data_IF_038748283779
#
_entry.id   IF_038748283779
#
_cell.length_a   1.000
_cell.length_b   1.000
_cell.length_c   1.000
_cell.angle_alpha   90.00
_cell.angle_beta   90.00
_cell.angle_gamma   90.00
#
_symmetry.space_group_name_H-M   'P 1'
#
loop_
_entity.id
_entity.type
_entity.pdbx_description
1 polymer ?
#
# COMPACT_ATOMS: atom_id res chain seq x y z
N UNK A 1 52.04 23.32 -44.80
CA UNK A 1 50.99 23.22 -44.36
C UNK A 1 50.78 24.38 -43.52
N UNK A 2 49.41 24.88 -43.83
CA UNK A 2 49.03 26.41 -43.36
C UNK A 2 47.87 26.27 -42.76
N UNK A 3 47.77 26.90 -41.59
CA UNK A 3 46.70 26.71 -40.12
C UNK A 3 45.56 26.28 -40.79
N UNK A 4 44.85 26.70 -42.33
CA UNK A 4 43.44 26.47 -42.25
C UNK A 4 43.66 25.21 -42.69
N UNK A 5 44.55 24.39 -43.34
CA UNK A 5 44.73 22.80 -43.47
C UNK A 5 44.98 22.08 -42.37
N UNK A 6 45.52 22.87 -40.97
CA UNK A 6 45.69 22.39 -40.03
C UNK A 6 44.50 21.62 -39.13
N UNK A 7 43.46 23.50 -39.73
CA UNK A 7 42.23 23.14 -38.89
C UNK A 7 41.39 22.37 -39.38
N UNK A 8 41.64 22.19 -40.68
CA UNK A 8 40.58 21.34 -41.45
C UNK A 8 40.67 19.74 -41.28
N UNK A 9 41.92 19.28 -40.44
CA UNK A 9 42.37 17.72 -40.53
C UNK A 9 42.21 17.84 -38.73
N UNK A 10 42.32 18.89 -37.78
CA UNK A 10 41.62 18.56 -36.26
C UNK A 10 39.80 18.55 -36.45
N UNK A 11 38.98 18.85 -37.31
CA UNK A 11 37.83 19.18 -37.40
C UNK A 11 37.16 17.81 -37.84
N UNK A 12 38.05 17.64 -38.98
CA UNK A 12 37.68 15.97 -39.25
C UNK A 12 38.13 14.96 -38.05
N UNK A 13 38.93 14.99 -37.45
CA UNK A 13 39.29 13.86 -36.89
C UNK A 13 38.40 14.15 -35.71
N UNK A 14 37.67 15.12 -34.91
CA UNK A 14 36.54 15.15 -34.28
C UNK A 14 35.15 14.82 -34.28
N UNK A 15 34.97 15.09 -35.94
CA UNK A 15 34.10 14.68 -36.50
C UNK A 15 34.24 12.73 -36.46
N UNK A 16 35.12 12.26 -37.02
CA UNK A 16 35.29 10.86 -36.78
C UNK A 16 35.22 10.36 -36.00
N UNK A 17 35.59 10.95 -34.60
CA UNK A 17 35.28 10.30 -33.05
C UNK A 17 34.23 10.01 -32.48
N UNK A 18 33.31 11.82 -32.70
CA UNK A 18 32.14 11.51 -32.49
C UNK A 18 31.26 10.61 -33.23
N UNK A 19 31.26 10.41 -34.21
CA UNK A 19 30.60 9.63 -35.32
C UNK A 19 31.27 7.76 -34.61
N UNK A 20 32.40 7.12 -34.44
CA UNK A 20 32.65 6.20 -33.57
C UNK A 20 32.09 6.08 -32.58
N UNK A 21 32.11 6.93 -31.70
CA UNK A 21 31.57 7.02 -30.05
C UNK A 21 30.24 6.42 -30.06
N UNK A 22 29.29 7.55 -31.23
CA UNK A 22 28.04 7.42 -31.24
C UNK A 22 27.56 5.97 -32.01
N UNK A 23 28.29 5.63 -32.93
CA UNK A 23 28.58 4.22 -33.32
C UNK A 23 28.65 3.16 -32.28
N UNK A 24 29.67 3.08 -31.29
CA UNK A 24 29.78 2.68 -30.32
C UNK A 24 28.22 2.34 -29.10
N UNK A 25 28.07 3.96 -28.74
CA UNK A 25 27.03 3.58 -28.03
C UNK A 25 25.66 3.09 -28.57
N UNK A 26 25.65 3.25 -29.97
CA UNK A 26 24.41 3.01 -30.30
C UNK A 26 24.43 1.46 -30.50
N UNK A 27 25.50 0.42 -30.93
CA UNK A 27 25.54 -0.51 -30.75
C UNK A 27 25.75 -1.55 -29.37
N UNK A 28 26.23 -0.75 -28.41
CA UNK A 28 25.90 -1.30 -26.67
C UNK A 28 24.25 -1.07 -26.73
N UNK A 29 24.18 -0.15 -26.91
CA UNK A 29 22.63 -0.18 -26.43
C UNK A 29 21.50 -1.22 -27.52
N UNK A 30 21.45 -1.61 -28.33
CA UNK A 30 21.21 -2.16 -29.57
C UNK A 30 21.33 -3.48 -29.10
N UNK A 31 22.60 -3.83 -28.48
CA UNK A 31 23.13 -5.17 -28.02
C UNK A 31 22.29 -5.96 -26.30
N UNK A 32 21.95 -4.45 -25.68
CA UNK A 32 21.30 -4.48 -24.43
C UNK A 32 19.29 -4.66 -24.37
N UNK A 33 19.31 -4.13 -25.60
CA UNK A 33 18.22 -3.51 -26.38
C UNK A 33 17.66 -5.77 -26.81
N UNK A 34 18.30 -5.90 -27.55
CA UNK A 34 18.51 -7.53 -27.76
C UNK A 34 18.42 -8.71 -26.79
N UNK A 35 18.96 -8.26 -25.63
CA UNK A 35 19.28 -9.20 -24.32
C UNK A 35 17.63 -9.38 -23.57
N UNK A 36 16.88 -8.05 -23.42
CA UNK A 36 16.21 -7.66 -22.80
C UNK A 36 14.65 -8.20 -23.58
N UNK A 37 14.99 -8.11 -24.96
CA UNK A 37 14.40 -8.98 -25.96
C UNK A 37 13.82 -10.61 -25.94
N UNK A 38 15.14 -10.98 -25.90
CA UNK A 38 15.23 -12.45 -25.50
C UNK A 38 14.27 -12.60 -24.07
N UNK A 39 15.24 -11.96 -23.02
CA UNK A 39 14.22 -12.34 -22.05
C UNK A 39 12.88 -12.03 -21.78
N UNK A 40 11.96 -11.31 -22.58
CA UNK A 40 11.00 -11.20 -22.42
C UNK A 40 10.39 -12.38 -23.72
N UNK A 41 10.84 -12.66 -24.61
CA UNK A 41 10.94 -14.10 -25.41
C UNK A 41 10.80 -15.24 -25.01
N UNK A 42 11.21 -15.06 -23.32
CA UNK A 42 11.14 -17.01 -22.43
C UNK A 42 12.37 -17.71 -23.08
N UNK A 43 13.62 -17.33 -23.89
CA UNK A 43 14.74 -18.11 -23.83
C UNK A 43 16.15 -17.89 -22.81
N UNK A 44 15.35 -18.54 -21.68
CA UNK A 44 16.13 -18.31 -20.62
C UNK A 44 17.28 -20.29 -20.14
N UNK A 45 18.27 -20.33 -20.63
CA UNK A 45 19.16 -21.71 -20.50
C UNK A 45 20.10 -20.61 -19.58
N UNK A 46 20.40 -21.17 -18.46
CA UNK A 46 21.73 -21.71 -17.52
C UNK A 46 20.96 -21.46 -15.75
N UNK A 47 21.25 -22.75 -15.65
CA UNK A 47 20.85 -23.09 -14.11
C UNK A 47 21.69 -22.05 -12.82
N UNK A 48 21.51 -22.14 -11.62
CA UNK A 48 21.76 -22.16 -10.30
C UNK A 48 20.61 -22.01 -9.53
N UNK A 49 19.91 -23.49 -9.00
CA UNK A 49 19.15 -22.90 -7.73
C UNK A 49 20.08 -23.51 -7.20
N UNK A 50 20.35 -22.75 -6.30
CA UNK A 50 20.73 -22.92 -4.75
C UNK A 50 19.52 -22.68 -3.69
N UNK A 51 19.13 -23.79 -3.17
CA UNK A 51 17.85 -24.13 -2.46
C UNK A 51 17.84 -22.68 -0.81
N UNK A 52 17.50 -22.02 -0.99
CA UNK A 52 17.53 -21.17 0.29
C UNK A 52 15.72 -22.35 0.86
N UNK A 53 16.49 -22.74 1.69
CA UNK A 53 15.62 -23.37 2.76
C UNK A 53 14.42 -23.06 3.45
N UNK A 54 13.76 -23.85 2.91
CA UNK A 54 12.30 -23.02 3.47
C UNK A 54 12.36 -23.44 5.00
N UNK A 55 12.70 -22.42 5.37
CA UNK A 55 11.83 -21.96 7.31
C UNK A 55 10.50 -22.43 7.26
N UNK A 56 10.02 -23.43 7.64
CA UNK A 56 8.64 -23.59 8.13
C UNK A 56 8.04 -22.57 8.63
N UNK A 57 7.53 -21.59 7.87
CA UNK A 57 6.07 -21.01 8.50
C UNK A 57 5.52 -21.50 9.33
N UNK A 58 5.16 -21.39 10.66
CA UNK A 58 4.17 -21.74 11.10
C UNK A 58 2.88 -21.22 10.35
N UNK A 59 1.89 -21.93 9.83
CA UNK A 59 0.70 -21.36 9.53
C UNK A 59 0.02 -20.69 10.59
N UNK A 60 -0.49 -19.63 10.24
CA UNK A 60 -1.34 -18.64 11.49
C UNK A 60 -2.38 -19.31 11.70
N UNK A 61 -2.76 -18.76 13.00
CA UNK A 61 -3.95 -19.38 13.73
C UNK A 61 -5.65 -18.77 12.85
N UNK A 62 -6.53 -19.77 13.21
CA UNK A 62 -7.28 -19.58 12.65
C UNK A 62 -8.62 -18.77 13.56
N UNK A 63 -9.52 -17.53 13.28
CA UNK A 63 -10.42 -17.00 14.32
C UNK A 63 -9.78 -15.33 14.93
N UNK A 64 -9.43 -15.65 16.25
CA UNK A 64 -9.29 -14.47 17.43
C UNK A 64 -7.84 -15.21 18.38
N UNK A 65 -7.00 -14.36 18.06
CA UNK A 65 -6.50 -15.20 19.22
C UNK A 65 -5.77 -14.12 20.04
N UNK A 66 -5.66 -14.02 21.58
CA UNK A 66 -5.29 -12.73 22.44
C UNK A 66 -3.91 -12.52 22.46
N UNK A 67 -4.10 -11.34 22.53
CA UNK A 67 -2.63 -10.59 21.92
C UNK A 67 -2.51 -9.81 23.83
N UNK A 68 -1.37 -9.68 24.43
CA UNK A 68 -1.34 -8.48 25.24
C UNK A 68 -0.62 -7.17 24.89
N UNK A 69 -0.68 -6.30 25.18
CA UNK A 69 0.09 -4.94 24.88
C UNK A 69 0.79 -5.05 25.50
N UNK A 70 2.49 -4.87 25.30
CA UNK A 70 3.73 -4.88 26.19
C UNK A 70 4.38 -3.49 26.44
N UNK A 71 4.31 -2.71 24.94
CA UNK A 71 4.45 -1.75 24.71
C UNK A 71 3.58 -0.63 24.13
N UNK A 72 3.86 0.65 24.75
CA UNK A 72 3.22 1.99 24.07
C UNK A 72 4.15 3.29 24.20
N UNK A 73 4.14 3.20 22.74
CA UNK A 73 4.99 4.54 22.37
C UNK A 73 4.27 5.57 21.85
N UNK A 74 4.29 7.33 21.42
CA UNK A 74 4.01 8.11 21.22
C UNK A 74 5.14 8.39 20.09
N UNK A 75 4.48 8.35 18.93
CA UNK A 75 5.52 8.71 18.07
C UNK A 75 5.69 9.92 17.19
N UNK A 76 4.80 10.92 17.84
CA UNK A 76 4.88 12.41 17.94
C UNK A 76 4.90 13.19 19.20
N UNK A 77 4.85 14.47 18.76
CA UNK A 77 4.88 15.05 20.27
C UNK A 77 3.00 15.76 20.32
N UNK A 78 2.71 15.47 18.94
CA UNK A 78 1.10 15.79 19.34
C UNK A 78 0.16 14.85 20.42
N UNK A 79 0.94 13.24 20.37
CA UNK A 79 0.14 12.41 20.79
C UNK A 79 -0.68 12.01 19.87
N UNK A 80 -0.90 12.51 18.46
CA UNK A 80 -1.60 11.66 17.08
C UNK A 80 -1.19 10.70 16.77
N UNK A 81 -0.12 9.65 16.80
CA UNK A 81 0.29 8.55 16.44
C UNK A 81 0.90 7.64 17.42
N UNK A 82 0.56 6.66 17.64
CA UNK A 82 1.29 5.39 19.10
C UNK A 82 1.37 4.15 18.25
N UNK A 83 2.08 3.88 18.68
CA UNK A 83 2.90 2.72 18.23
C UNK A 83 2.31 1.41 19.91
N UNK A 84 1.92 0.35 19.66
CA UNK A 84 1.66 -0.42 19.80
C UNK A 84 2.27 -1.59 19.69
N UNK A 85 2.88 -2.51 20.87
CA UNK A 85 3.73 -4.11 20.71
C UNK A 85 2.95 -5.00 21.16
N UNK A 86 2.84 -6.24 20.56
CA UNK A 86 1.68 -7.04 20.85
C UNK A 86 2.93 -8.27 21.36
N UNK A 87 2.43 -8.91 21.86
CA UNK A 87 2.59 -10.40 21.93
C UNK A 87 1.83 -11.47 22.66
N UNK A 88 1.49 -12.57 22.36
CA UNK A 88 0.64 -13.55 22.40
C UNK A 88 0.64 -13.86 23.75
N UNK A 89 -0.56 -14.04 24.34
CA UNK A 89 -0.80 -14.12 25.59
C UNK A 89 -0.54 -15.61 26.03
N UNK A 90 -0.99 -16.40 25.30
CA UNK A 90 -0.31 -18.08 25.68
C UNK A 90 0.97 -18.42 25.04
N UNK A 91 1.99 -17.28 24.92
CA UNK A 91 3.52 -17.31 24.63
C UNK A 91 3.88 -18.43 23.56
N UNK A 92 2.80 -18.53 22.85
CA UNK A 92 3.40 -19.53 21.29
C UNK A 92 4.01 -18.32 20.60
N UNK A 93 4.76 -18.62 19.70
CA UNK A 93 5.77 -18.52 18.38
C UNK A 93 4.77 -17.65 17.65
N UNK A 94 5.48 -16.25 17.19
CA UNK A 94 4.67 -15.94 16.36
C UNK A 94 4.78 -16.53 14.64
N UNK A 95 3.79 -16.42 14.21
CA UNK A 95 4.62 -16.91 12.65
C UNK A 95 4.96 -15.34 11.51
N UNK A 96 6.06 -15.53 10.82
CA UNK A 96 6.59 -14.88 10.19
C UNK A 96 5.52 -14.39 9.36
N UNK A 97 5.76 -12.89 9.30
CA UNK A 97 4.66 -12.42 8.40
C UNK A 97 5.43 -11.38 6.85
N UNK A 98 4.63 -11.31 5.90
CA UNK A 98 5.43 -10.85 4.82
C UNK A 98 5.10 -9.06 4.85
N UNK A 99 6.48 -8.55 4.64
CA UNK A 99 6.10 -6.82 4.93
C UNK A 99 6.19 -6.08 4.37
N UNK A 100 4.79 -5.35 5.12
CA UNK A 100 3.40 -4.85 4.32
C UNK A 100 2.03 -5.14 4.58
N UNK A 101 2.26 -6.48 5.22
CA UNK A 101 0.75 -7.22 5.64
C UNK A 101 0.23 -6.78 7.13
N UNK A 102 -0.85 -6.56 7.19
CA UNK A 102 -1.87 -6.18 8.26
C UNK A 102 -2.03 -7.30 9.26
N UNK A 103 -2.63 -6.60 10.54
CA UNK A 103 -3.09 -7.65 11.35
C UNK A 103 -4.81 -7.05 11.62
N UNK A 104 -5.91 -8.17 11.70
CA UNK A 104 -6.87 -7.80 12.00
C UNK A 104 -7.63 -8.04 13.33
N UNK A 105 -8.23 -6.77 13.69
CA UNK A 105 -8.44 -6.47 15.45
C UNK A 105 -9.88 -6.71 15.74
N UNK A 106 -10.60 -7.14 16.38
CA UNK A 106 -11.73 -7.03 17.18
C UNK A 106 -11.79 -6.40 18.32
N UNK A 107 -12.86 -4.85 18.48
CA UNK A 107 -12.70 -4.49 19.29
C UNK A 107 -13.73 -4.21 20.40
N UNK A 108 -13.95 -3.90 21.61
CA UNK A 108 -15.39 -4.12 22.40
C UNK A 108 -15.23 -2.85 22.78
N UNK A 109 -16.30 -1.52 21.98
CA UNK A 109 -15.86 -0.08 21.61
C UNK A 109 -16.85 0.27 23.06
N UNK A 110 -16.84 0.94 24.05
CA UNK A 110 -17.62 1.03 25.14
C UNK A 110 -18.46 2.35 24.20
N UNK A 111 -19.95 1.92 24.59
CA UNK A 111 -21.09 2.89 24.05
C UNK A 111 -21.60 3.78 25.29
N UNK A 112 -22.09 4.57 24.74
CA UNK A 112 -22.80 5.99 25.98
C UNK A 112 -24.17 5.18 27.06
N UNK A 113 -24.58 3.91 26.33
CA UNK A 113 -25.57 3.61 27.18
C UNK A 113 -24.57 1.80 28.36
N UNK A 114 -23.55 2.44 28.31
CA UNK A 114 -22.95 1.04 29.31
C UNK A 114 -22.42 -0.44 28.46
N UNK A 115 -23.31 -0.54 27.25
CA UNK A 115 -22.87 -1.52 26.63
C UNK A 115 -21.59 -1.17 25.71
N UNK A 116 -21.35 -2.84 25.21
CA UNK A 116 -20.00 -2.55 24.48
C UNK A 116 -20.42 -3.04 23.01
N UNK A 117 -19.84 -2.28 21.78
CA UNK A 117 -20.38 -2.77 20.42
C UNK A 117 -19.16 -3.07 20.25
N UNK A 118 -18.84 -4.37 18.98
CA UNK A 118 -17.89 -5.00 18.71
C UNK A 118 -17.87 -4.19 17.23
N UNK A 119 -15.97 -4.03 16.93
CA UNK A 119 -15.70 -3.40 15.72
C UNK A 119 -14.58 -4.01 15.34
N UNK A 120 -14.18 -4.10 14.04
CA UNK A 120 -13.46 -4.84 13.12
C UNK A 120 -12.53 -4.08 12.48
N UNK A 121 -11.20 -3.48 12.72
CA UNK A 121 -10.75 -2.87 11.97
C UNK A 121 -8.82 -3.45 11.83
N UNK A 122 -8.53 -3.25 10.95
CA UNK A 122 -6.68 -3.43 10.02
C UNK A 122 -6.48 -2.51 10.45
N UNK A 123 -4.79 -3.00 10.85
CA UNK A 123 -3.52 -2.15 10.81
C UNK A 123 -2.65 -2.78 10.86
N UNK A 124 -1.81 -2.39 9.65
CA UNK A 124 -0.36 -2.67 8.97
C UNK A 124 0.53 -2.63 10.03
N UNK A 125 1.08 -3.99 9.53
CA UNK A 125 2.41 -4.18 10.48
C UNK A 125 3.37 -2.95 10.09
N UNK A 126 3.93 -2.46 11.19
CA UNK A 126 5.01 -1.00 11.02
C UNK A 126 6.38 -1.48 11.16
N UNK A 127 6.41 -3.11 11.27
CA UNK A 127 7.96 -2.94 11.74
C UNK A 127 8.28 -4.22 10.93
N UNK A 128 9.89 -4.44 10.99
CA UNK A 128 10.05 -5.94 10.33
C UNK A 128 9.32 -6.93 10.88
N UNK A 129 9.20 -8.33 10.03
CA UNK A 129 8.77 -9.63 10.88
C UNK A 129 10.29 -10.11 12.18
N UNK A 130 9.44 -10.34 13.35
CA UNK A 130 10.49 -10.47 14.47
C UNK A 130 9.78 -11.16 14.98
N UNK A 131 10.67 -12.23 16.13
CA UNK A 131 10.11 -13.32 16.88
C UNK A 131 9.22 -12.71 18.19
N UNK A 132 9.37 -12.28 18.55
CA UNK A 132 8.86 -11.75 19.91
C UNK A 132 7.79 -10.63 19.89
N UNK A 133 7.38 -9.85 19.43
CA UNK A 133 6.32 -9.04 19.04
C UNK A 133 6.18 -8.26 18.01
N UNK A 134 4.77 -8.35 17.81
CA UNK A 134 4.36 -7.40 16.51
C UNK A 134 4.12 -5.78 17.10
N UNK A 135 4.11 -4.98 15.76
CA UNK A 135 4.11 -3.43 16.40
C UNK A 135 2.91 -2.55 15.10
N UNK A 136 2.53 -2.52 15.74
CA UNK A 136 1.34 -1.70 14.80
C UNK A 136 1.68 -0.26 15.27
N UNK A 137 1.44 1.00 14.12
CA UNK A 137 1.36 2.44 14.54
C UNK A 137 -0.10 3.28 14.02
N UNK A 138 -0.56 3.45 14.68
CA UNK A 138 -1.97 4.16 15.00
C UNK A 138 -2.18 5.52 14.95
N UNK A 139 -2.71 6.32 14.23
CA UNK A 139 -3.34 8.06 13.85
C UNK A 139 -4.65 8.04 14.65
N UNK A 140 -4.60 8.52 15.78
CA UNK A 140 -5.46 9.01 16.10
C UNK A 140 -6.74 9.75 14.97
N UNK A 141 -7.69 9.71 15.41
CA UNK A 141 -9.01 10.42 13.97
C UNK A 141 -10.23 11.11 14.71
N UNK A 142 -9.57 12.28 15.44
CA UNK A 142 -10.24 13.35 16.29
C UNK A 142 -11.45 13.48 15.32
N UNK A 143 -12.94 13.91 15.71
CA UNK A 143 -13.50 14.87 14.95
C UNK A 143 -13.03 16.15 14.17
N UNK A 144 -13.62 15.55 12.63
CA UNK A 144 -12.84 16.63 11.64
C UNK A 144 -13.40 17.88 11.65
N UNK A 145 -12.29 19.04 12.33
CA UNK A 145 -12.94 20.25 12.03
C UNK A 145 -13.76 20.94 11.50
N UNK A 146 -14.36 21.87 12.20
CA UNK A 146 -15.24 22.13 11.28
C UNK A 146 -17.04 21.32 10.55
N UNK A 147 -16.86 20.10 11.04
CA UNK A 147 -17.64 19.22 10.75
C UNK A 147 -18.93 18.85 12.02
N UNK A 148 -19.73 17.95 11.13
CA UNK A 148 -20.79 17.74 12.60
C UNK A 148 -20.14 16.09 12.76
N UNK A 149 -19.27 14.95 11.56
CA UNK A 149 -19.20 14.06 11.12
C UNK A 149 -18.15 13.30 12.69
N UNK A 150 -18.64 12.51 13.39
CA UNK A 150 -18.21 11.96 14.68
C UNK A 150 -16.55 11.28 14.61
N UNK A 151 -15.62 11.64 15.85
CA UNK A 151 -14.48 10.76 15.41
C UNK A 151 -14.44 9.63 15.39
N UNK A 152 -13.17 8.94 14.88
CA UNK A 152 -12.95 7.54 14.40
C UNK A 152 -13.43 6.60 15.54
N UNK A 153 -13.66 5.62 15.91
CA UNK A 153 -14.17 5.28 17.39
C UNK A 153 -12.94 3.81 17.33
N UNK A 154 -12.67 3.43 15.91
CA UNK A 154 -11.10 2.27 16.76
C UNK A 154 -10.14 2.99 16.83
N UNK A 155 -9.81 4.22 16.00
CA UNK A 155 -8.02 5.14 16.30
C UNK A 155 -8.43 5.38 17.66
N UNK A 156 -9.46 6.23 17.56
CA UNK A 156 -9.58 6.56 19.53
C UNK A 156 -9.68 6.11 20.81
N UNK A 157 -10.59 4.57 20.74
CA UNK A 157 -10.59 3.47 21.40
C UNK A 157 -8.94 2.90 21.55
N UNK A 158 -8.25 2.86 20.72
CA UNK A 158 -6.46 2.52 20.68
C UNK A 158 -5.97 3.56 21.63
N UNK A 159 -6.34 4.60 21.40
CA UNK A 159 -5.46 5.79 22.08
C UNK A 159 -5.72 5.81 23.60
N UNK A 160 -7.37 6.35 23.57
CA UNK A 160 -8.32 6.37 25.52
C UNK A 160 -8.19 4.89 26.29
N UNK A 161 -8.28 3.58 25.47
CA UNK A 161 -8.29 2.69 26.55
C UNK A 161 -7.27 1.48 26.19
N UNK A 162 -6.58 1.50 25.12
CA UNK A 162 -5.40 0.64 24.94
C UNK A 162 -4.08 1.09 25.94
N UNK A 163 -3.72 0.05 26.86
CA UNK A 163 -2.42 0.72 27.10
C UNK A 163 -1.74 -0.64 27.54
N UNK A 164 -0.95 -0.76 28.48
CA UNK A 164 0.38 -1.66 28.63
C UNK A 164 -0.41 -2.57 29.58
N UNK A 165 -0.41 -3.87 29.13
CA UNK A 165 -0.72 -4.66 29.79
C UNK A 165 -2.59 -5.41 29.25
N UNK A 166 -3.08 -4.72 28.20
CA UNK A 166 -4.57 -4.55 27.92
C UNK A 166 -4.36 -5.79 26.83
N UNK A 167 -5.15 -6.71 26.68
CA UNK A 167 -5.51 -8.15 25.88
C UNK A 167 -6.63 -7.46 24.93
N UNK A 168 -5.97 -7.57 23.70
CA UNK A 168 -6.99 -7.62 22.25
C UNK A 168 -6.88 -8.73 21.69
N UNK A 169 -8.27 -8.94 20.96
CA UNK A 169 -8.37 -10.13 19.81
C UNK A 169 -8.21 -9.63 18.22
N UNK A 170 -7.02 -10.68 17.76
CA UNK A 170 -6.28 -10.48 16.56
C UNK A 170 -6.58 -11.43 15.87
N UNK A 171 -6.57 -11.25 14.38
CA UNK A 171 -6.50 -12.60 13.63
C UNK A 171 -5.26 -12.85 13.19
N UNK A 172 -4.69 -14.14 12.63
CA UNK A 172 -3.34 -14.04 11.82
C UNK A 172 -3.26 -12.66 11.12
N UNK A 173 -1.78 -12.72 10.68
CA UNK A 173 -1.56 -11.37 9.22
C UNK A 173 -1.88 -11.66 8.23
N UNK A 174 -2.49 -11.28 7.28
CA UNK A 174 -2.96 -10.90 6.17
C UNK A 174 -2.75 -10.01 5.32
N UNK A 175 -3.14 -10.11 3.87
CA UNK A 175 -2.81 -9.05 2.79
C UNK A 175 -2.08 -9.49 1.54
N UNK A 176 -2.40 -8.62 0.71
CA UNK A 176 -1.14 -8.93 -0.48
C UNK A 176 -0.83 -7.65 -0.79
N UNK A 177 -0.77 -6.57 -0.23
CA UNK A 177 0.58 -5.46 0.05
C UNK A 177 1.29 -6.13 0.55
N UNK A 178 2.26 -6.67 0.20
CA UNK A 178 3.44 -7.05 0.77
C UNK A 178 5.04 -7.01 -0.57
N UNK A 179 5.84 -6.88 0.21
CA UNK A 179 7.24 -6.66 -0.74
C UNK A 179 7.54 -7.98 -1.31
N UNK A 180 8.22 -7.48 -2.78
CA UNK A 180 8.57 -8.59 -3.17
C UNK A 180 10.24 -9.41 -3.23
N UNK A 181 10.49 -10.66 -3.06
CA UNK A 181 11.66 -11.13 -2.59
C UNK A 181 12.67 -11.07 -3.40
N UNK A 182 12.24 -10.41 -4.71
CA UNK A 182 12.83 -9.89 -5.66
C UNK A 182 14.17 -9.55 -5.42
N UNK A 183 15.63 -8.98 -6.16
CA UNK A 183 16.44 -8.36 -5.59
C UNK A 183 15.68 -6.54 -6.95
N UNK A 184 15.14 -6.49 -7.10
CA UNK A 184 14.88 -4.95 -7.75
C UNK A 184 15.02 -3.96 -6.96
N UNK A 185 15.50 -2.50 -7.60
CA UNK A 185 15.63 -1.88 -6.49
C UNK A 185 14.18 -1.23 -6.40
N UNK A 186 14.13 -0.36 -5.32
CA UNK A 186 12.30 -0.54 -5.05
C UNK A 186 12.21 0.97 -4.39
N UNK A 187 10.96 1.78 -5.16
CA UNK A 187 10.35 3.15 -4.68
C UNK A 187 9.27 2.55 -3.57
N UNK A 188 9.73 2.91 -2.22
CA UNK A 188 8.61 2.83 -0.69
C UNK A 188 8.19 4.71 -1.42
N UNK A 189 6.75 4.48 -1.26
CA UNK A 189 5.82 5.96 -1.58
C UNK A 189 4.46 5.77 -0.01
N UNK A 190 5.25 6.45 0.69
CA UNK A 190 4.56 6.92 2.32
C UNK A 190 3.39 8.17 2.31
N UNK A 191 2.66 8.07 2.14
CA UNK A 191 1.65 9.47 2.90
C UNK A 191 0.86 9.90 4.10
N UNK A 192 1.70 10.08 4.81
CA UNK A 192 0.75 10.71 6.26
C UNK A 192 1.35 9.35 7.17
N UNK A 193 0.44 8.60 7.46
CA UNK A 193 0.24 7.26 8.08
C UNK A 193 0.32 5.93 7.23
N UNK A 194 0.20 5.82 6.03
CA UNK A 194 0.89 5.19 5.02
C UNK A 194 2.31 4.87 4.86
N UNK A 195 3.33 5.57 5.64
CA UNK A 195 4.22 4.89 6.27
C UNK A 195 4.66 3.79 7.01
N UNK A 196 3.25 3.19 7.56
CA UNK A 196 3.52 2.04 8.37
C UNK A 196 3.78 0.61 7.45
N UNK A 197 3.14 0.33 6.35
CA UNK A 197 3.63 -1.20 5.81
C UNK A 197 5.23 -0.33 4.72
N UNK A 198 5.39 0.96 4.90
CA UNK A 198 6.48 1.44 4.07
C UNK A 198 7.43 1.32 5.09
N UNK A 199 7.71 1.17 6.23
CA UNK A 199 8.56 1.10 7.61
C UNK A 199 8.88 -0.62 7.61
N UNK A 200 7.61 -1.80 7.91
CA UNK A 200 7.95 -2.94 7.57
C UNK A 200 8.30 -3.11 6.81
N UNK A 201 8.76 -3.01 5.57
CA UNK A 201 9.01 -3.10 4.03
C UNK A 201 10.82 -2.51 3.99
N UNK A 202 10.99 -1.30 4.37
CA UNK A 202 12.17 -0.31 4.50
C UNK A 202 12.71 -1.70 5.63
N UNK A 203 12.48 -1.37 7.16
CA UNK A 203 12.97 -2.15 8.04
C UNK A 203 13.79 -3.94 7.47
N UNK A 204 12.76 -4.43 7.50
CA UNK A 204 12.94 -5.88 6.53
C UNK A 204 14.13 -5.74 5.60
N UNK A 205 14.38 -5.17 4.50
CA UNK A 205 14.91 -4.16 3.35
C UNK A 205 16.58 -4.06 3.87
N UNK A 206 16.58 -3.16 4.73
CA UNK A 206 18.18 -3.16 5.44
C UNK A 206 18.50 -4.11 6.33
N UNK A 207 17.93 -4.96 6.79
CA UNK A 207 18.41 -6.20 7.59
C UNK A 207 18.48 -7.30 7.21
N UNK A 208 17.95 -7.92 5.91
CA UNK A 208 17.98 -9.11 5.37
C UNK A 208 18.40 -8.63 3.80
N UNK A 209 18.64 -7.61 2.75
CA UNK A 209 18.57 -7.26 1.45
C UNK A 209 19.35 -6.04 1.47
N UNK A 210 20.69 -5.82 2.27
CA UNK A 210 21.51 -4.15 2.57
C UNK A 210 21.79 -4.09 1.13
N UNK A 211 22.44 -4.60 0.09
CA UNK A 211 22.57 -4.41 -1.40
C UNK A 211 21.67 -3.98 -2.13
N UNK A 212 20.17 -4.16 -1.78
CA UNK A 212 19.19 -3.94 -2.21
C UNK A 212 19.07 -2.33 -2.79
N UNK A 213 18.43 -1.45 -3.35
CA UNK A 213 18.22 0.07 -3.58
C UNK A 213 17.15 0.30 -3.23
N UNK A 214 16.75 1.29 -2.38
CA UNK A 214 15.32 1.28 -1.87
C UNK A 214 15.77 2.96 -1.46
N UNK A 215 14.61 3.79 -1.99
CA UNK A 215 14.02 5.02 -2.10
C UNK A 215 12.75 5.15 -1.05
N UNK A 216 12.45 5.59 -0.41
CA UNK A 216 12.27 6.24 0.66
C UNK A 216 11.25 7.59 0.16
N UNK A 217 9.93 8.11 -0.42
CA UNK A 217 8.82 9.52 -0.56
C UNK A 217 8.37 9.20 0.65
N UNK A 218 8.62 10.11 1.82
CA UNK A 218 7.41 10.38 2.58
C UNK A 218 6.99 11.73 2.88
N UNK A 219 5.85 11.60 2.67
CA UNK A 219 4.71 12.90 2.37
C UNK A 219 4.45 13.50 3.55
N UNK A 220 4.18 14.07 4.16
CA UNK A 220 3.26 14.78 5.33
C UNK A 220 3.24 16.24 5.14
N UNK A 221 2.35 17.08 5.84
CA UNK A 221 2.14 18.11 5.75
C UNK A 221 3.24 18.95 6.21
N UNK A 222 3.47 19.01 7.35
CA UNK A 222 5.37 19.48 7.75
C UNK A 222 5.78 18.79 8.91
N UNK A 223 6.92 19.54 9.60
CA UNK A 223 7.55 18.81 10.72
C UNK A 223 7.11 18.10 11.80
N UNK A 224 5.80 18.81 11.92
CA UNK A 224 4.54 17.88 13.16
C UNK A 224 4.48 17.08 12.80
N UNK A 225 3.99 16.55 11.88
CA UNK A 225 3.55 15.21 10.93
C UNK A 225 4.52 14.11 10.66
N UNK A 226 5.94 14.61 10.50
CA UNK A 226 6.73 13.51 10.70
C UNK A 226 7.12 12.67 11.85
N UNK A 227 6.56 11.03 11.78
CA UNK A 227 6.98 10.26 12.42
C UNK A 227 8.08 9.24 12.25
N UNK A 228 8.59 8.70 13.30
CA UNK A 228 9.98 7.73 13.35
C UNK A 228 11.25 8.50 12.70
N UNK A 229 11.12 9.89 12.66
CA UNK A 229 12.10 10.96 11.92
C UNK A 229 13.45 10.61 12.26
N UNK A 230 13.66 10.40 13.70
CA UNK A 230 15.04 9.54 13.92
C UNK A 230 15.47 8.40 13.70
N UNK A 231 14.89 7.61 13.50
CA UNK A 231 15.09 6.36 12.71
C UNK A 231 15.53 6.06 11.91
N UNK A 232 14.28 6.78 10.94
CA UNK A 232 14.40 6.74 9.33
C UNK A 232 16.05 7.38 9.06
N UNK A 233 16.35 8.87 9.67
CA UNK A 233 17.56 9.34 9.22
C UNK A 233 19.09 8.26 9.91
N UNK A 234 18.81 7.78 10.68
CA UNK A 234 19.79 6.85 11.49
C UNK A 234 20.12 5.87 10.57
N UNK A 235 18.81 4.96 9.86
CA UNK A 235 19.05 4.21 8.75
C UNK A 235 19.51 4.93 7.48
N UNK A 236 18.85 5.75 7.15
CA UNK A 236 19.62 6.50 5.81
C UNK A 236 21.27 6.68 6.03
N UNK A 237 21.84 7.12 7.11
CA UNK A 237 23.23 7.24 7.07
C UNK A 237 23.90 6.08 7.59
N UNK A 238 23.25 4.75 8.11
CA UNK A 238 23.71 3.74 8.42
C UNK A 238 24.02 2.76 6.77
N UNK A 239 22.84 3.01 6.07
CA UNK A 239 22.86 2.16 4.79
C UNK A 239 22.97 2.91 3.38
N UNK A 240 24.21 2.78 2.74
CA UNK A 240 24.34 3.65 1.48
C UNK A 240 22.87 3.17 0.42
N UNK A 241 22.58 2.51 0.27
CA UNK A 241 21.24 1.95 -0.72
C UNK A 241 20.47 2.53 -0.46
N UNK A 242 19.72 2.78 0.89
CA UNK A 242 18.74 3.67 1.09
C UNK A 242 18.74 4.80 1.17
N UNK A 243 17.81 5.81 0.70
CA UNK A 243 17.80 6.67 -0.13
C UNK A 243 16.37 7.67 0.95
N UNK A 244 16.67 8.30 1.55
CA UNK A 244 15.19 9.10 2.16
C UNK A 244 15.00 10.32 1.76
N UNK A 245 13.93 10.34 0.80
CA UNK A 245 13.20 11.77 0.73
C UNK A 245 11.94 12.26 1.18
N UNK A 246 12.21 13.33 2.42
CA UNK A 246 10.64 13.58 3.29
C UNK A 246 10.05 14.62 2.48
N UNK A 247 9.07 14.80 2.16
CA UNK A 247 8.43 15.81 1.44
C UNK A 247 7.27 16.60 2.51
N UNK A 248 7.44 17.96 2.52
CA UNK A 248 6.19 18.54 3.06
C UNK A 248 5.64 19.44 2.58
N UNK A 249 4.00 19.20 2.00
CA UNK A 249 3.07 19.91 1.36
C UNK A 249 2.74 21.19 1.82
N UNK A 250 2.77 21.35 2.93
CA UNK A 250 2.60 23.15 3.84
C UNK A 250 3.54 23.19 4.87
N UNK A 251 4.80 23.59 4.51
CA UNK A 251 6.08 23.88 5.80
C UNK A 251 5.59 24.63 6.53
N UNK A 252 6.12 24.80 7.71
CA UNK A 252 5.70 25.49 9.25
C UNK A 252 6.75 26.68 9.03
N UNK A 253 6.81 28.30 9.55
CA UNK A 253 7.78 29.07 9.30
C UNK A 253 8.95 28.78 10.14
N UNK A 254 9.45 27.70 10.63
CA UNK A 254 10.87 27.29 10.95
C UNK A 254 11.12 26.49 10.11
N UNK A 255 10.39 25.45 9.33
CA UNK A 255 10.46 24.10 8.36
C UNK A 255 11.68 24.88 7.26
N UNK A 256 12.89 23.98 7.66
CA UNK A 256 14.13 24.29 6.52
C UNK A 256 14.47 23.20 5.42
N UNK A 257 14.37 23.65 4.19
CA UNK A 257 15.44 22.68 2.79
C UNK A 257 16.58 22.29 3.26
N UNK A 258 16.54 21.40 3.40
CA UNK A 258 17.71 19.96 3.62
C UNK A 258 18.30 19.84 5.15
N UNK A 259 17.46 20.85 5.78
CA UNK A 259 17.81 20.36 7.28
C UNK A 259 16.22 19.61 7.97
N UNK A 260 15.22 19.76 7.46
CA UNK A 260 13.93 19.17 8.00
C UNK A 260 13.05 18.48 7.29
N UNK A 261 13.48 18.53 5.40
CA UNK A 261 12.58 18.06 4.80
C UNK A 261 13.26 18.54 3.27
N UNK A 262 13.33 17.22 2.36
CA UNK A 262 14.17 17.42 0.91
C UNK A 262 13.00 18.32 -0.03
N UNK A 263 11.96 18.33 0.27
CA UNK A 263 10.97 18.67 -1.11
C UNK A 263 10.00 19.31 -0.44
N UNK A 264 10.14 20.43 -1.00
CA UNK A 264 8.24 20.99 -0.78
C UNK A 264 7.34 20.80 -1.79
N UNK A 265 6.15 20.23 -1.46
CA UNK A 265 5.02 19.67 -2.08
C UNK A 265 4.65 18.87 -2.10
N UNK A 266 3.56 17.91 -2.93
CA UNK A 266 3.65 16.84 -2.61
C UNK A 266 4.31 16.06 -3.75
N UNK A 267 4.35 14.42 -3.34
CA UNK A 267 4.91 13.49 -4.22
C UNK A 267 4.46 13.34 -5.40
N UNK A 268 4.91 13.14 -6.46
CA UNK A 268 4.33 13.67 -8.36
C UNK A 268 5.38 12.90 -8.72
N UNK A 269 5.39 12.14 -9.84
CA UNK A 269 6.11 12.11 -10.64
C UNK A 269 7.01 13.03 -11.67
N UNK A 270 7.35 14.63 -11.50
CA UNK A 270 8.02 14.76 -11.93
C UNK A 270 9.32 14.97 -10.44
N UNK A 271 8.76 15.15 -9.64
CA UNK A 271 10.13 14.71 -8.82
C UNK A 271 10.55 13.45 -8.93
N UNK A 272 9.93 12.46 -8.91
CA UNK A 272 10.30 10.98 -8.85
C UNK A 272 11.14 11.11 -10.53
N UNK A 273 11.11 11.57 -11.36
CA UNK A 273 12.10 12.02 -12.48
C UNK A 273 13.38 12.80 -12.24
N UNK A 274 13.35 14.00 -11.22
CA UNK A 274 14.01 14.35 -11.11
C UNK A 274 15.54 13.78 -9.86
N UNK A 275 14.70 12.59 -9.23
CA UNK A 275 15.80 12.12 -7.98
C UNK A 275 16.15 10.34 -8.48
N UNK A 276 15.05 10.09 -9.38
CA UNK A 276 15.19 8.25 -9.44
C UNK A 276 16.59 7.96 -10.68
N UNK A 277 17.24 7.34 -10.56
CA UNK A 277 18.16 7.35 -11.85
C UNK A 277 17.07 6.23 -12.64
N UNK A 278 17.40 6.27 -13.78
CA UNK A 278 16.33 5.43 -15.09
C UNK A 278 17.31 3.68 -14.53
N UNK A 279 16.15 3.80 -13.80
CA UNK A 279 16.06 1.88 -13.51
C UNK A 279 14.91 1.06 -13.23
N UNK A 280 14.28 -0.07 -13.69
CA UNK A 280 13.21 -0.90 -13.44
C UNK A 280 12.79 -1.40 -12.22
N UNK A 281 12.44 -0.04 -11.56
CA UNK A 281 11.94 -0.08 -9.72
C UNK A 281 10.69 -0.80 -10.19
N UNK A 282 9.94 -1.13 -8.95
CA UNK A 282 9.00 -1.70 -7.78
C UNK A 282 8.32 -0.39 -6.81
N UNK A 283 7.24 0.24 -7.58
CA UNK A 283 6.59 0.98 -6.60
C UNK A 283 5.77 0.18 -5.67
N UNK A 284 5.73 1.14 -4.36
CA UNK A 284 4.72 0.19 -3.38
C UNK A 284 4.28 1.60 -2.35
N UNK A 285 3.08 1.57 -2.61
CA UNK A 285 2.39 3.14 -2.24
C UNK A 285 1.27 3.05 -1.54
N UNK A 286 1.24 3.42 -0.50
CA UNK A 286 0.39 3.56 0.20
C UNK A 286 -0.04 5.66 0.87
N UNK A 287 -1.03 5.90 0.88
CA UNK A 287 -1.30 6.81 1.32
C UNK A 287 -2.75 7.33 1.41
N UNK A 288 -3.21 8.60 1.53
CA UNK A 288 -4.54 9.36 1.13
C UNK A 288 -4.91 8.98 -0.34
N UNK A 289 -5.98 8.66 -0.41
CA UNK A 289 -7.10 8.99 -2.12
C UNK A 289 -6.23 9.57 -2.95
N UNK A 290 -6.41 10.68 -2.66
CA UNK A 290 -6.13 11.69 -3.87
C UNK A 290 -4.50 11.33 -4.48
N UNK A 291 -3.75 11.16 -3.44
CA UNK A 291 -3.07 10.94 -3.54
C UNK A 291 -2.27 9.49 -4.58
N UNK A 292 -2.99 8.65 -4.23
CA UNK A 292 -2.83 7.06 -4.99
C UNK A 292 -3.61 7.26 -6.06
N UNK A 293 -4.46 8.07 -6.28
CA UNK A 293 -5.47 8.01 -7.58
C UNK A 293 -4.75 9.17 -8.53
N UNK A 294 -3.69 10.10 -8.43
CA UNK A 294 -2.79 10.86 -8.75
C UNK A 294 -1.55 10.38 -8.93
N UNK A 295 -0.93 9.70 -8.25
CA UNK A 295 0.74 8.80 -8.73
C UNK A 295 0.07 8.13 -9.48
N UNK A 296 -0.74 6.66 -9.06
CA UNK A 296 -0.54 5.30 -10.08
C UNK A 296 -0.91 5.99 -11.45
N UNK A 297 -1.98 6.54 -12.02
CA UNK A 297 -2.42 6.96 -13.23
C UNK A 297 -0.86 7.76 -14.17
N UNK A 298 -0.58 8.55 -13.26
CA UNK A 298 0.99 9.31 -13.60
C UNK A 298 1.91 8.12 -14.03
N UNK A 299 1.97 7.04 -13.10
CA UNK A 299 3.04 6.29 -12.85
C UNK A 299 3.25 5.29 -14.44
N UNK A 300 1.51 5.26 -14.71
CA UNK A 300 1.25 4.35 -15.89
C UNK A 300 1.35 5.40 -16.88
N UNK A 301 1.05 6.69 -17.16
CA UNK A 301 1.66 7.44 -18.02
C UNK A 301 3.16 7.78 -18.20
N UNK A 302 4.12 6.93 -17.55
CA UNK A 302 5.06 7.30 -17.30
C UNK A 302 5.99 6.26 -17.62
N UNK A 303 5.07 5.25 -18.04
CA UNK A 303 5.46 3.89 -18.62
C UNK A 303 5.81 2.73 -17.81
N UNK A 304 5.89 2.69 -16.22
CA UNK A 304 5.67 1.66 -14.88
C UNK A 304 4.71 0.83 -15.85
N UNK A 305 5.09 -0.57 -15.86
CA UNK A 305 4.34 -1.31 -15.83
C UNK A 305 3.25 -1.64 -14.93
N UNK A 306 1.96 -2.23 -15.18
CA UNK A 306 0.78 -2.11 -13.97
C UNK A 306 1.87 -3.48 -12.96
N UNK A 307 2.39 -4.37 -13.34
CA UNK A 307 2.82 -5.72 -12.59
C UNK A 307 3.31 -4.73 -11.65
N UNK A 308 4.40 -3.64 -11.69
CA UNK A 308 5.34 -2.74 -11.23
C UNK A 308 4.86 -1.56 -10.13
N UNK A 309 3.54 -1.80 -10.45
CA UNK A 309 2.54 -0.53 -9.53
C UNK A 309 1.93 -1.47 -8.51
N UNK A 310 1.95 -1.19 -7.07
CA UNK A 310 1.81 -2.20 -5.65
C UNK A 310 1.44 -1.11 -5.17
N UNK A 311 -0.26 -0.86 -4.56
CA UNK A 311 -1.20 0.29 -3.50
C UNK A 311 -1.53 -0.42 -2.68
N UNK A 312 -1.76 0.29 -1.56
CA UNK A 312 -2.96 -0.18 -0.54
C UNK A 312 -3.46 0.88 0.13
N UNK A 313 -4.67 0.82 0.05
CA UNK A 313 -6.02 2.03 0.68
C UNK A 313 -6.09 1.58 2.02
N UNK A 314 -6.16 2.92 2.54
CA UNK A 314 -6.95 2.59 4.09
C UNK A 314 -8.35 2.89 4.26
N UNK A 315 -9.18 2.40 3.59
CA UNK A 315 -10.76 3.22 3.76
C UNK A 315 -11.65 2.08 2.29
N UNK A 316 -12.35 2.55 2.45
CA UNK A 316 -12.90 2.01 1.08
C UNK A 316 -12.42 1.75 -0.24
N UNK A 317 -12.20 1.17 -0.93
CA UNK A 317 -11.27 1.22 -1.94
C UNK A 317 -12.30 1.63 -3.17
N UNK A 318 -11.73 3.14 -3.59
CA UNK A 318 -11.99 4.12 -5.00
C UNK A 318 -11.18 4.08 -5.70
N UNK A 319 -9.50 3.96 -6.29
CA UNK A 319 -9.06 3.63 -6.92
C UNK A 319 -9.94 2.59 -8.31
N UNK A 320 -9.79 3.49 -9.46
CA UNK A 320 -10.07 3.21 -10.86
C UNK A 320 -9.04 2.81 -11.77
N UNK A 321 -9.02 1.60 -11.65
CA UNK A 321 -7.75 1.60 -12.80
C UNK A 321 -7.69 1.39 -14.32
N UNK A 322 -7.31 1.97 -15.26
CA UNK A 322 -7.64 2.11 -16.46
C UNK A 322 -7.03 0.60 -16.98
N UNK A 323 -8.21 -0.14 -17.38
CA UNK A 323 -7.21 -1.43 -18.01
C UNK A 323 -6.98 -2.05 -19.37
N UNK A 324 -5.53 -1.89 -19.57
CA UNK A 324 -5.08 -1.85 -21.27
C UNK A 324 -5.53 -3.51 -21.94
N UNK A 325 -7.08 -4.22 -21.21
CA UNK A 325 -7.20 -4.74 -22.21
C UNK A 325 -8.57 -4.95 -22.51
N UNK A 326 -9.47 -3.93 -23.49
CA UNK A 326 -10.44 -3.90 -23.30
C UNK A 326 -11.12 -5.01 -24.42
N UNK A 327 -11.61 -5.93 -24.19
CA UNK A 327 -12.53 -6.90 -25.06
C UNK A 327 -13.59 -5.56 -25.62
N UNK A 328 -13.71 -5.36 -26.85
CA UNK A 328 -14.93 -4.03 -26.78
C UNK A 328 -16.15 -4.62 -26.68
N UNK A 329 -16.45 -3.82 -25.44
CA UNK A 329 -17.67 -3.98 -24.83
C UNK A 329 -18.94 -2.81 -25.44
N UNK A 330 -19.30 -3.15 -26.84
CA UNK A 330 -20.32 -2.18 -27.55
C UNK A 330 -21.37 -1.41 -26.63
N UNK A 331 -20.83 0.34 -26.58
CA UNK A 331 -22.17 0.62 -26.31
C UNK A 331 -23.56 0.82 -26.08
N UNK A 332 -24.34 0.17 -25.52
CA UNK A 332 -25.81 0.37 -25.32
C UNK A 332 -26.13 -0.14 -24.28
N UNK A 333 -26.78 0.24 -23.16
CA UNK A 333 -27.92 0.33 -22.91
C UNK A 333 -28.04 0.67 -21.10
N UNK A 334 -28.92 1.77 -20.85
CA UNK A 334 -29.43 1.86 -19.42
C UNK A 334 -30.31 0.89 -19.15
N UNK A 335 -29.38 -0.55 -18.66
CA UNK A 335 -30.21 -1.22 -18.03
C UNK A 335 -30.17 -0.83 -16.41
N UNK A 336 -31.43 -0.88 -15.43
CA UNK A 336 -31.52 -0.37 -14.24
C UNK A 336 -31.19 -1.87 -13.42
N UNK A 337 -29.86 -2.37 -12.73
CA UNK A 337 -29.46 -2.95 -12.07
C UNK A 337 -30.15 -3.58 -10.45
N UNK A 338 -31.05 -4.35 -10.80
CA UNK A 338 -31.75 -4.53 -9.70
C UNK A 338 -31.23 -5.34 -8.80
N UNK A 339 -30.88 -4.91 -7.12
CA UNK A 339 -30.21 -5.53 -6.16
C UNK A 339 -31.03 -5.78 -5.32
N UNK A 340 -31.16 -7.46 -4.98
CA UNK A 340 -32.04 -7.93 -3.87
C UNK A 340 -31.03 -8.52 -2.62
N UNK A 341 -31.53 -7.95 -1.21
CA UNK A 341 -31.39 -8.33 -0.18
C UNK A 341 -32.15 -9.24 0.46
N UNK A 342 -31.76 -10.65 0.28
CA UNK A 342 -32.75 -11.86 0.59
C UNK A 342 -32.98 -11.99 1.97
N UNK A 343 -32.29 -11.92 2.76
CA UNK A 343 -32.37 -11.82 3.99
C UNK A 343 -33.51 -10.97 4.88
N UNK A 344 -33.54 -9.80 4.03
CA UNK A 344 -34.10 -9.03 4.73
C UNK A 344 -35.20 -8.52 3.95
N UNK A 345 -35.63 -9.11 2.84
CA UNK A 345 -36.84 -9.16 1.66
C UNK A 345 -36.30 -7.66 0.73
N UNK A 346 -35.94 -7.14 0.65
CA UNK A 346 -35.65 -6.01 0.17
C UNK A 346 -34.89 -5.78 -0.99
N UNK A 347 -35.59 -5.34 -1.65
CA UNK A 347 -34.94 -5.15 -3.42
C UNK A 347 -34.68 -3.40 -3.47
N UNK A 348 -33.59 -2.68 -4.24
CA UNK A 348 -33.51 -1.92 -4.71
C UNK A 348 -32.94 -1.76 -6.22
N UNK A 349 -32.85 -0.66 -6.73
CA UNK A 349 -32.25 -0.01 -8.05
C UNK A 349 -31.33 0.84 -7.39
N UNK A 350 -30.00 0.08 -8.00
CA UNK A 350 -28.65 0.25 -8.15
C UNK A 350 -28.45 1.46 -9.87
N UNK A 351 -28.27 2.81 -8.81
CA UNK A 351 -28.18 4.06 -9.29
C UNK A 351 -27.08 4.26 -9.74
N UNK A 352 -25.62 3.39 -9.22
CA UNK A 352 -24.30 3.68 -9.76
C UNK A 352 -23.72 5.11 -8.76
N UNK A 353 -24.32 5.42 -7.66
CA UNK A 353 -24.17 6.53 -6.87
C UNK A 353 -23.11 5.88 -6.07
N UNK A 354 -23.62 4.82 -5.46
CA UNK A 354 -22.81 4.37 -4.24
C UNK A 354 -21.37 3.11 -4.87
N UNK A 355 -20.36 3.39 -3.94
CA UNK A 355 -19.03 2.74 -4.60
C UNK A 355 -18.74 1.76 -4.40
N UNK A 356 -20.02 0.64 -4.03
CA UNK A 356 -19.88 -0.06 -3.32
C UNK A 356 -21.16 -1.15 -2.70
N UNK A 357 -21.40 -2.50 -2.76
CA UNK A 357 -22.37 -3.20 -2.46
C UNK A 357 -23.11 -2.72 -0.96
N UNK A 358 -22.04 -2.75 -0.15
CA UNK A 358 -21.88 -2.48 1.12
C UNK A 358 -22.54 -0.89 1.01
N UNK A 359 -22.11 -0.10 0.51
CA UNK A 359 -22.67 1.59 1.03
C UNK A 359 -24.02 1.58 0.26
N UNK A 360 -24.10 0.56 -0.68
CA UNK A 360 -25.74 0.67 -0.95
C UNK A 360 -26.77 -0.34 -0.15
N UNK A 361 -26.42 -1.32 0.35
CA UNK A 361 -26.78 -1.91 1.62
C UNK A 361 -27.59 -0.96 2.39
N UNK A 362 -26.77 -0.47 3.34
CA UNK A 362 -26.67 0.47 4.35
C UNK A 362 -27.55 1.47 4.36
N UNK A 363 -27.15 2.68 2.76
CA UNK A 363 -28.19 3.64 2.59
C UNK A 363 -29.14 3.41 2.50
N UNK A 364 -29.55 2.36 2.07
CA UNK A 364 -30.87 1.43 1.92
C UNK A 364 -31.29 0.82 3.61
N UNK A 365 -30.61 1.27 4.13
CA UNK A 365 -31.26 0.38 5.53
C UNK A 365 -31.41 -0.84 5.69
N UNK A 366 -30.25 -1.64 4.84
CA UNK A 366 -29.96 -3.27 5.49
C UNK A 366 -29.25 -3.22 6.10
N UNK A 367 -29.16 -3.75 7.15
CA UNK A 367 -27.96 -4.16 8.29
C UNK A 367 -27.31 -5.36 7.78
N UNK A 368 -25.63 -5.15 7.30
CA UNK A 368 -24.99 -5.91 6.88
C UNK A 368 -23.63 -6.31 7.76
N UNK A 369 -23.05 -7.21 7.93
CA UNK A 369 -21.96 -7.38 9.15
C UNK A 369 -20.92 -6.61 7.83
N UNK A 370 -20.12 -5.67 8.73
CA UNK A 370 -19.22 -4.70 7.59
C UNK A 370 -18.26 -4.42 9.18
N UNK A 371 -16.92 -5.12 8.29
CA UNK A 371 -15.46 -4.84 9.52
C UNK A 371 -14.49 -3.58 8.88
N UNK A 372 -13.71 -4.10 7.97
CA UNK A 372 -12.13 -2.94 7.12
C UNK A 372 -12.97 -2.28 6.42
N UNK A 373 -13.91 -2.82 5.48
CA UNK A 373 -14.63 -1.76 4.29
C UNK A 373 -13.27 -1.72 3.00
N UNK A 374 -12.48 -2.64 3.06
CA UNK A 374 -11.71 -3.07 2.38
C UNK A 374 -11.38 -4.06 1.87
N UNK A 375 -12.08 -4.90 1.70
CA UNK A 375 -11.78 -6.28 0.90
C UNK A 375 -10.45 -7.22 2.00
N UNK A 376 -10.18 -6.70 3.35
CA UNK A 376 -9.11 -8.02 4.10
C UNK A 376 -9.40 -8.19 5.35
N UNK A 377 -10.89 -7.89 5.45
CA UNK A 377 -11.41 -8.84 6.92
C UNK A 377 -12.49 -9.88 6.52
N UNK A 378 -12.96 -10.27 5.26
CA UNK A 378 -14.15 -10.80 5.41
C UNK A 378 -15.68 -10.71 5.88
N UNK A 379 -15.28 -9.89 6.68
CA UNK A 379 -16.59 -9.57 7.56
C UNK A 379 -18.12 -9.23 7.25
N UNK A 380 -17.67 -8.83 5.58
CA UNK A 380 -19.05 -8.43 4.42
C UNK A 380 -19.26 -9.19 3.90
N UNK A 381 -18.21 -10.74 3.85
CA UNK A 381 -18.56 -11.80 3.02
C UNK A 381 -20.37 -12.23 3.20
N UNK A 382 -20.92 -12.61 1.54
CA UNK A 382 -22.33 -12.91 1.49
C UNK A 382 -22.00 -13.42 0.59
N UNK A 383 -23.10 -14.77 0.32
CA UNK A 383 -23.30 -15.62 -0.99
C UNK A 383 -24.06 -15.17 -2.17
N UNK A 384 -23.81 -14.83 -3.39
CA UNK A 384 -24.40 -14.67 -4.16
C UNK A 384 -25.53 -16.29 -4.94
N UNK A 385 -26.51 -15.60 -4.83
CA UNK A 385 -27.60 -16.57 -5.36
C UNK A 385 -28.01 -16.46 -6.21
N UNK A 386 -27.93 -15.51 -7.28
CA UNK A 386 -27.85 -15.14 -8.56
C UNK A 386 -27.38 -14.10 -9.20
N UNK A 387 -27.00 -13.94 -10.46
CA UNK A 387 -26.38 -12.63 -10.70
C UNK A 387 -25.12 -12.86 -10.71
N UNK A 388 -23.90 -11.59 -11.36
CA UNK A 388 -22.96 -11.24 -11.36
C UNK A 388 -22.24 -9.95 -10.95
N UNK A 389 -21.12 -9.95 -10.03
CA UNK A 389 -20.48 -9.02 -9.18
C UNK A 389 -18.86 -8.44 -9.91
N UNK A 390 -19.04 -7.70 -10.13
CA UNK A 390 -17.54 -7.47 -10.53
C UNK A 390 -16.87 -6.47 -9.04
N UNK A 391 -15.53 -7.19 -8.70
CA UNK A 391 -14.13 -6.74 -7.78
C UNK A 391 -14.10 -5.48 -8.30
N UNK A 392 -13.66 -4.44 -7.48
CA UNK A 392 -13.27 -2.97 -7.53
C UNK A 392 -11.81 -3.42 -7.54
N UNK A 393 -11.01 -4.08 -6.92
CA UNK A 393 -9.75 -4.83 -7.21
C UNK A 393 -9.34 -6.33 -6.46
N UNK A 394 -8.52 -6.89 -6.71
CA UNK A 394 -8.10 -8.03 -6.27
C UNK A 394 -8.79 -7.98 -4.14
N UNK A 395 -9.52 -8.59 -3.55
CA UNK A 395 -9.70 -8.34 -2.40
C UNK A 395 -8.64 -8.96 -1.72
N UNK A 396 -8.17 -9.08 -0.11
CA UNK A 396 -7.13 -9.36 0.45
C UNK A 396 -7.59 -10.55 1.35
N UNK A 397 -8.45 -10.67 1.23
CA UNK A 397 -9.29 -11.63 2.11
C UNK A 397 -10.11 -13.07 0.86
N UNK A 398 -9.02 -13.98 0.90
CA UNK A 398 -9.56 -15.63 0.34
C UNK A 398 -11.56 -15.49 0.72
N UNK A 399 -12.52 -15.19 -0.21
CA UNK A 399 -13.95 -15.54 0.07
C UNK A 399 -13.94 -16.90 -0.68
N UNK A 400 -15.36 -17.70 -0.23
CA UNK A 400 -15.70 -18.79 -0.54
C UNK A 400 -15.52 -18.98 -2.63
N UNK A 401 -16.13 -20.09 -2.88
CA UNK A 401 -16.22 -19.79 -4.51
C UNK A 401 -17.97 -19.66 -4.33
N UNK A 402 -18.14 -18.85 -4.83
CA UNK A 402 -19.46 -18.27 -4.93
C UNK A 402 -19.96 -17.43 -3.79
N UNK A 403 -19.09 -16.56 -2.95
CA UNK A 403 -19.46 -15.68 -2.21
C UNK A 403 -18.59 -14.92 -2.99
N UNK A 404 -18.82 -13.38 -2.95
CA UNK A 404 -18.66 -12.17 -2.44
C UNK A 404 -18.55 -11.47 -1.41
N UNK A 405 -17.29 -10.04 -1.47
CA UNK A 405 -17.63 -9.07 -0.19
C UNK A 405 -17.74 -7.81 -0.60
N UNK A 406 -18.91 -7.41 0.28
CA UNK A 406 -19.83 -6.61 -0.10
C UNK A 406 -19.16 -5.05 -0.91
N UNK A 407 -17.70 -4.87 0.54
CA UNK A 407 -17.12 -3.86 0.76
C UNK A 407 -16.47 -3.36 -0.58
N UNK A 408 -16.38 -4.64 -1.17
CA UNK A 408 -15.06 -3.89 -2.90
C UNK A 408 -15.75 -4.62 -3.88
N UNK A 409 -17.11 -4.88 -4.29
CA UNK A 409 -17.93 -5.45 -5.44
C UNK A 409 -19.00 -4.73 -5.90
N UNK A 410 -19.26 -4.37 -7.23
CA UNK A 410 -20.21 -3.64 -7.54
C UNK A 410 -21.59 -4.86 -8.34
N UNK A 411 -22.40 -4.64 -8.70
CA UNK A 411 -23.15 -5.48 -9.35
C UNK A 411 -22.74 -5.47 -10.81
N UNK A 412 -22.86 -6.33 -11.70
CA UNK A 412 -23.07 -6.32 -13.15
C UNK A 412 -24.23 -6.48 -13.46
N UNK A 413 -25.01 -7.26 -13.36
CA UNK A 413 -26.21 -7.99 -13.54
C UNK A 413 -27.26 -7.74 -12.51
N UNK A 414 -28.79 -8.04 -12.27
CA UNK A 414 -29.51 -7.93 -11.52
C UNK A 414 -28.84 -8.80 -10.65
N UNK A 415 -28.76 -8.96 -9.10
CA UNK A 415 -28.54 -9.43 -8.33
C UNK A 415 -29.17 -9.98 -6.87
N UNK A 416 -28.63 -11.24 -6.60
CA UNK A 416 -29.68 -11.47 -5.47
C UNK A 416 -28.28 -12.12 -4.70
N UNK A 417 -28.49 -11.28 -3.42
CA UNK A 417 -27.77 -11.33 -2.38
C UNK A 417 -27.98 -11.91 -1.09
N UNK A 418 -27.30 -13.08 -0.33
CA UNK A 418 -27.93 -13.84 0.53
C UNK A 418 -28.36 -12.81 2.12
N UNK A 419 -27.65 -11.59 1.66
CA UNK A 419 -27.32 -10.27 2.89
C UNK A 419 -28.59 -9.72 3.53
#
# INVERSE_FOLDING_TARGET
MTSAMLLLWIALGIVVQLALWLGIVFWRHWQRYIALQDQANGKSTSPLTESLQSDNASEGWKGFRTFKVIQKTLEDDNGAICSFYLRPEDRQSLPVFKPGQFLTFKLAIPTPGGTAEELIRCYSLSDSPAHDAYRVSIKRVPTPNGTSLPPGRSSNFFHDYVHVGSSLAVRAPSGHFYLNHEASPVVLIGGGIGITPMLSMLNWIVNHQPEREVWLFYGVRNSAEVIMKAHLLALAAQHPNFKLRICFSAPLPGDMTARDFHHRGRIDVALLRTELPLKPFDFYICGPTPMMESLVDALEDWGVPDSRIHFEAFGPASIKRKSSIEPKVSESCTETVMVTFAKSNKQFIWDGTSNSLLEFAESNGVKVESGCRAGGCGSCETRIQSGEVKFSHSPDFDSEPGNCLLCVCIPVTDVVLEA
#
